data_IF_661386907985
#
_entry.id   IF_661386907985
#
_cell.length_a   1.000
_cell.length_b   1.000
_cell.length_c   1.000
_cell.angle_alpha   90.00
_cell.angle_beta   90.00
_cell.angle_gamma   90.00
#
_symmetry.space_group_name_H-M   'P 1'
#
loop_
_entity.id
_entity.type
_entity.pdbx_description
1 polymer ?
#
# COMPACT_ATOMS: atom_id res chain seq x y z
N UNK A 1 25.15 -8.59 1.96
CA UNK A 1 23.76 -8.67 2.87
C UNK A 1 22.52 -8.42 2.60
N UNK A 2 21.35 -8.75 3.25
CA UNK A 2 19.89 -8.86 2.63
C UNK A 2 19.69 -7.31 3.36
N UNK A 3 18.92 -6.20 2.22
CA UNK A 3 18.77 -5.41 2.41
C UNK A 3 17.58 -5.09 3.33
N UNK A 4 17.07 -6.27 3.78
CA UNK A 4 16.04 -6.32 4.89
C UNK A 4 16.66 -6.83 6.53
N UNK A 5 17.99 -7.35 6.37
CA UNK A 5 18.47 -7.01 7.15
C UNK A 5 18.93 -5.74 8.02
N UNK A 6 19.64 -5.01 7.10
CA UNK A 6 19.58 -3.69 7.36
C UNK A 6 18.95 -3.13 7.70
N UNK A 7 17.77 -3.02 7.55
CA UNK A 7 16.53 -1.92 7.35
C UNK A 7 16.36 -2.52 9.31
N UNK A 8 16.00 -3.76 9.49
CA UNK A 8 15.82 -4.30 10.81
C UNK A 8 17.10 -4.03 11.67
N UNK A 9 17.96 -3.70 11.51
CA UNK A 9 19.10 -3.35 12.71
C UNK A 9 19.25 -1.48 12.65
N UNK A 10 18.38 -1.05 11.59
CA UNK A 10 18.37 0.51 11.53
C UNK A 10 17.02 0.56 12.51
N UNK A 11 15.94 0.11 12.15
CA UNK A 11 14.52 -0.04 13.23
C UNK A 11 15.13 -0.65 14.89
N UNK A 12 15.65 -1.45 15.02
CA UNK A 12 16.33 -2.34 16.34
C UNK A 12 16.60 -0.78 17.12
N UNK A 13 18.03 -0.37 16.20
CA UNK A 13 18.45 1.17 16.82
C UNK A 13 17.76 1.84 17.03
N UNK A 14 16.97 2.19 16.26
CA UNK A 14 15.80 3.39 16.31
C UNK A 14 14.95 3.25 17.71
N UNK A 15 14.78 2.14 17.89
CA UNK A 15 13.70 1.67 18.97
C UNK A 15 14.23 1.63 20.00
N UNK A 16 15.65 1.36 20.43
CA UNK A 16 16.58 1.61 21.27
C UNK A 16 16.91 2.92 21.76
N UNK A 17 16.98 3.71 20.41
CA UNK A 17 17.50 5.09 20.77
C UNK A 17 16.49 5.65 21.90
N UNK A 18 15.11 5.72 21.08
CA UNK A 18 13.74 5.99 21.47
C UNK A 18 13.25 5.32 22.73
N UNK A 19 13.98 4.34 23.35
CA UNK A 19 13.78 3.80 24.49
C UNK A 19 14.79 4.47 25.80
N UNK A 20 15.88 4.90 25.09
CA UNK A 20 17.12 5.74 25.99
C UNK A 20 16.45 6.84 26.21
N UNK A 21 15.60 8.26 25.52
CA UNK A 21 15.29 9.02 25.28
C UNK A 21 16.18 9.97 24.23
N UNK A 22 16.52 9.32 23.67
CA UNK A 22 17.54 10.37 22.40
C UNK A 22 16.70 9.75 21.35
N UNK A 23 16.52 10.58 20.09
CA UNK A 23 15.94 11.10 18.89
C UNK A 23 16.73 10.59 17.89
N UNK A 24 17.99 10.79 17.95
CA UNK A 24 18.69 10.37 16.83
C UNK A 24 19.60 9.02 16.26
N UNK A 25 19.00 8.43 15.53
CA UNK A 25 19.64 7.31 15.10
C UNK A 25 20.69 7.24 14.71
N UNK A 26 22.02 6.12 15.06
CA UNK A 26 23.76 5.92 15.05
C UNK A 26 23.59 6.78 13.42
N UNK A 27 24.30 7.48 12.89
CA UNK A 27 24.81 8.08 11.58
C UNK A 27 25.51 6.62 10.51
N UNK A 28 25.92 6.02 11.83
CA UNK A 28 27.07 4.98 11.45
C UNK A 28 26.28 3.89 10.37
N UNK A 29 24.83 3.56 10.38
CA UNK A 29 24.00 2.71 10.17
C UNK A 29 23.17 2.79 8.66
N UNK A 30 23.49 4.03 8.24
CA UNK A 30 22.95 4.60 7.18
C UNK A 30 24.00 4.93 6.11
N UNK A 31 24.13 4.14 5.19
CA UNK A 31 25.32 3.97 4.11
C UNK A 31 23.96 5.06 3.13
N UNK A 32 24.81 5.81 2.24
CA UNK A 32 24.08 6.55 1.23
C UNK A 32 23.24 5.87 -0.10
N UNK A 33 23.87 4.39 0.16
CA UNK A 33 22.84 3.15 -1.11
C UNK A 33 22.11 2.73 -0.21
N UNK A 34 21.88 2.59 1.46
CA UNK A 34 20.65 2.20 2.17
C UNK A 34 19.07 3.37 2.15
N UNK A 35 20.36 4.88 2.01
CA UNK A 35 19.25 5.58 1.93
C UNK A 35 18.65 5.98 1.10
N UNK A 36 18.93 5.88 0.22
CA UNK A 36 18.35 5.74 -1.34
C UNK A 36 17.30 4.40 -1.42
N UNK A 37 17.53 3.54 -1.20
CA UNK A 37 16.62 2.62 -1.05
C UNK A 37 15.72 2.74 -0.14
N UNK A 38 16.03 3.33 1.05
CA UNK A 38 14.60 3.72 2.41
C UNK A 38 13.45 5.06 1.36
N UNK A 39 14.30 5.90 0.76
CA UNK A 39 13.67 6.64 0.16
C UNK A 39 12.86 6.06 -0.53
N UNK A 40 13.36 5.27 -1.43
CA UNK A 40 11.97 4.57 -2.80
C UNK A 40 11.28 3.61 -2.11
N UNK A 41 11.81 2.71 -0.87
CA UNK A 41 10.58 1.95 -0.28
C UNK A 41 9.71 2.95 0.27
N UNK A 42 9.95 4.39 0.79
CA UNK A 42 8.87 5.22 1.71
C UNK A 42 7.68 5.43 0.09
N UNK A 43 8.49 5.92 -0.75
CA UNK A 43 7.55 6.05 -1.90
C UNK A 43 6.86 5.09 -2.20
N UNK A 44 7.14 3.72 -2.12
CA UNK A 44 6.52 2.72 -2.83
C UNK A 44 5.30 2.39 -1.92
N UNK A 45 5.44 3.13 -0.22
CA UNK A 45 4.59 2.07 0.99
C UNK A 45 3.88 3.14 1.03
N UNK A 46 4.08 4.83 0.36
CA UNK A 46 2.91 5.95 1.03
C UNK A 46 1.80 5.52 0.10
N UNK A 47 1.49 5.26 -0.76
CA UNK A 47 0.24 5.35 -1.50
C UNK A 47 -1.02 3.86 -0.73
N UNK A 48 -0.51 3.30 0.05
CA UNK A 48 -0.75 1.84 1.10
C UNK A 48 -1.19 2.85 1.80
N UNK A 49 -0.64 3.69 2.74
CA UNK A 49 -0.53 4.37 4.22
C UNK A 49 -1.62 4.95 3.89
N UNK A 50 -1.56 5.74 2.70
CA UNK A 50 -2.96 7.00 2.62
C UNK A 50 -4.22 6.39 1.82
N UNK A 51 -3.85 5.46 1.17
CA UNK A 51 -5.35 4.41 0.75
C UNK A 51 -5.95 3.55 2.57
N UNK A 52 -5.01 3.36 3.05
CA UNK A 52 -5.52 2.81 4.32
C UNK A 52 -6.36 3.82 4.90
N UNK A 53 -5.47 5.35 5.32
CA UNK A 53 -6.25 6.03 5.82
C UNK A 53 -7.51 6.97 5.18
N UNK A 54 -7.44 6.54 4.02
CA UNK A 54 -8.87 7.13 3.18
C UNK A 54 -9.77 6.00 3.66
N UNK A 55 -9.79 4.90 3.78
CA UNK A 55 -10.65 3.84 3.84
C UNK A 55 -10.98 3.90 5.25
N UNK A 56 -10.63 4.00 6.17
CA UNK A 56 -10.50 4.01 7.54
C UNK A 56 -10.92 5.14 7.95
N UNK A 57 -11.45 6.16 7.16
CA UNK A 57 -11.76 7.32 7.80
C UNK A 57 -13.57 7.48 7.38
N UNK A 58 -14.41 7.89 8.34
CA UNK A 58 -15.92 7.82 8.47
C UNK A 58 -16.27 8.46 7.30
N UNK A 59 -17.81 7.26 6.68
CA UNK A 59 -18.33 7.92 5.46
C UNK A 59 -18.01 7.36 4.63
N UNK A 60 -16.79 6.27 4.21
CA UNK A 60 -15.85 5.75 3.52
C UNK A 60 -17.45 4.43 2.52
N UNK A 61 -17.74 4.48 1.60
CA UNK A 61 -18.41 3.83 0.57
C UNK A 61 -17.63 2.76 -0.18
N UNK A 62 -18.15 1.53 -0.21
CA UNK A 62 -18.17 0.38 -1.30
C UNK A 62 -17.72 1.07 -2.55
N UNK A 63 -17.98 1.91 -2.88
CA UNK A 63 -17.59 2.67 -4.38
C UNK A 63 -16.47 3.42 -4.73
N UNK A 64 -15.74 3.81 -3.59
CA UNK A 64 -14.05 3.94 -3.36
C UNK A 64 -13.05 2.91 -3.68
N UNK A 65 -13.49 1.46 -2.72
CA UNK A 65 -12.51 0.59 -2.43
C UNK A 65 -12.02 0.31 -4.57
N UNK A 66 -12.81 -0.21 -5.01
CA UNK A 66 -12.18 0.06 -6.75
C UNK A 66 -11.24 0.50 -6.87
N UNK A 67 -12.03 2.03 -6.63
CA UNK A 67 -11.24 3.09 -7.38
C UNK A 67 -9.82 3.33 -6.65
N UNK A 68 -10.15 3.16 -5.41
CA UNK A 68 -9.05 3.19 -4.31
C UNK A 68 -7.65 2.37 -4.74
N UNK A 69 -8.06 1.07 -4.94
CA UNK A 69 -7.13 -0.16 -5.42
C UNK A 69 -6.52 0.59 -6.54
N UNK A 70 -7.15 1.08 -7.83
CA UNK A 70 -6.55 1.22 -8.59
C UNK A 70 -6.05 2.33 -9.18
N UNK A 71 -6.02 3.07 -8.23
CA UNK A 71 -5.36 4.77 -7.93
C UNK A 71 -4.22 4.13 -7.23
N UNK A 72 -4.23 3.61 -6.62
CA UNK A 72 -2.98 2.47 -5.36
C UNK A 72 -2.07 2.35 -6.39
N UNK A 73 -2.64 1.29 -7.64
CA UNK A 73 -1.86 0.44 -8.32
C UNK A 73 -0.50 1.20 -9.75
N UNK A 74 -1.54 2.39 -10.12
CA UNK A 74 -0.96 3.16 -10.93
C UNK A 74 0.39 4.30 -9.99
N UNK A 75 -0.14 4.68 -9.04
CA UNK A 75 0.80 4.88 -8.08
C UNK A 75 2.17 4.53 -7.88
N UNK A 76 1.78 3.51 -7.20
CA UNK A 76 3.16 2.30 -7.01
C UNK A 76 3.65 1.93 -8.57
N UNK A 77 2.81 1.49 -9.49
CA UNK A 77 3.52 1.41 -11.00
C UNK A 77 4.47 2.41 -11.38
N UNK A 78 4.08 4.21 -11.28
CA UNK A 78 4.67 4.98 -11.65
C UNK A 78 6.09 4.82 -10.85
N UNK A 79 6.21 4.74 -9.78
CA UNK A 79 7.57 4.75 -8.61
C UNK A 79 9.00 4.10 -9.72
N UNK A 80 9.58 5.04 -9.58
CA UNK A 80 11.37 4.52 -10.26
C UNK A 80 11.90 3.30 -9.20
N UNK A 81 12.15 2.41 -10.08
CA UNK A 81 13.24 1.78 -9.21
C UNK A 81 13.98 1.07 -10.00
N UNK A 82 15.44 1.25 -9.62
CA UNK A 82 16.93 -0.01 -10.26
C UNK A 82 16.23 -1.19 -10.25
N UNK A 83 16.88 -1.37 -11.12
CA UNK A 83 17.07 -3.33 -11.50
C UNK A 83 17.60 -4.00 -9.77
N UNK A 84 16.77 -5.17 -9.59
CA UNK A 84 17.34 -5.83 -8.50
C UNK A 84 16.41 -5.42 -7.25
N UNK A 85 16.62 -5.36 -6.14
CA UNK A 85 15.44 -5.85 -4.89
C UNK A 85 14.54 -4.69 -4.64
N UNK A 86 14.33 -3.89 -5.14
CA UNK A 86 13.42 -2.77 -4.85
C UNK A 86 12.05 -2.93 -6.18
N UNK A 87 12.89 -2.84 -7.78
CA UNK A 87 12.16 -3.81 -8.49
C UNK A 87 11.32 -5.08 -8.21
N UNK A 88 11.56 -5.95 -8.00
CA UNK A 88 11.16 -7.25 -7.42
C UNK A 88 10.40 -7.00 -6.15
N UNK A 89 10.19 -5.98 -5.47
CA UNK A 89 9.47 -5.59 -4.14
C UNK A 89 8.00 -5.14 -4.72
N UNK A 90 8.42 -3.99 -5.62
CA UNK A 90 7.66 -2.91 -6.62
C UNK A 90 6.05 -4.34 -6.86
N UNK A 91 7.00 -4.81 -8.22
CA UNK A 91 6.36 -6.08 -8.50
C UNK A 91 5.40 -6.70 -7.66
N UNK A 92 6.09 -7.58 -6.39
CA UNK A 92 5.25 -8.15 -5.42
C UNK A 92 4.08 -7.48 -4.92
N UNK A 93 5.26 -5.93 -4.67
CA UNK A 93 3.36 -4.87 -4.05
C UNK A 93 1.93 -4.91 -4.94
N UNK A 94 2.49 -4.52 -6.17
CA UNK A 94 1.79 -4.60 -7.20
C UNK A 94 0.30 -5.84 -7.47
N UNK A 95 1.48 -6.95 -7.47
CA UNK A 95 0.57 -8.50 -7.61
C UNK A 95 -0.15 -8.70 -6.33
N UNK A 96 0.38 -8.51 -4.88
CA UNK A 96 0.17 -8.70 -3.94
C UNK A 96 -1.54 -8.09 -3.48
N UNK A 97 -1.70 -6.42 -3.93
CA UNK A 97 -3.11 -5.71 -3.46
C UNK A 97 -3.94 -6.31 -4.54
N UNK A 98 -3.51 -6.76 -5.55
CA UNK A 98 -4.63 -7.11 -6.85
C UNK A 98 -5.12 -8.70 -6.32
N UNK A 99 -4.44 -9.60 -5.89
CA UNK A 99 -4.24 -10.56 -5.07
C UNK A 99 -5.72 -10.75 -3.70
N UNK A 100 -5.29 -9.73 -3.16
CA UNK A 100 -5.90 -9.67 -1.70
C UNK A 100 -7.30 -9.04 -2.19
N UNK A 101 -7.45 -8.53 -3.39
CA UNK A 101 -9.17 -8.06 -3.37
C UNK A 101 -9.52 -9.12 -4.46
N UNK A 102 -9.07 -9.31 -5.24
CA UNK A 102 -9.56 -11.22 -5.93
C UNK A 102 -9.65 -12.47 -4.82
N UNK A 103 -8.60 -12.60 -4.40
CA UNK A 103 -9.14 -13.80 -3.24
C UNK A 103 -8.37 -13.50 -2.19
N UNK A 104 -9.32 -12.93 -1.38
CA UNK A 104 -9.21 -12.68 -0.05
C UNK A 104 -8.88 -13.34 1.03
N UNK A 105 -9.75 -14.94 0.89
CA UNK A 105 -9.75 -15.98 1.79
C UNK A 105 -8.09 -16.53 1.64
N UNK A 106 -7.58 -16.30 0.82
CA UNK A 106 -6.13 -16.68 0.94
C UNK A 106 -5.36 -15.92 1.85
N UNK A 107 -5.31 -15.01 2.33
CA UNK A 107 -4.63 -14.08 3.31
C UNK A 107 -5.21 -14.70 4.57
N UNK A 108 -5.12 -15.07 5.50
CA UNK A 108 -5.33 -15.93 6.83
C UNK A 108 -3.96 -15.05 7.54
N UNK A 109 -4.03 -13.62 7.68
CA UNK A 109 -3.80 -13.27 9.32
C UNK A 109 -4.08 -13.71 10.34
N UNK A 110 -3.08 -14.40 11.19
CA UNK A 110 -3.35 -14.65 12.17
C UNK A 110 -2.91 -13.85 13.88
N UNK A 111 -3.38 -12.78 13.33
CA UNK A 111 -3.73 -11.84 14.50
C UNK A 111 -4.97 -11.32 14.91
N UNK A 112 -5.10 -11.82 16.39
CA UNK A 112 -6.12 -12.01 16.94
C UNK A 112 -7.13 -10.09 16.33
N UNK A 113 -8.34 -10.63 16.34
CA UNK A 113 -9.23 -9.49 16.69
C UNK A 113 -9.91 -9.05 15.25
N UNK A 114 -8.90 -9.03 14.36
CA UNK A 114 -9.37 -7.61 13.05
C UNK A 114 -10.07 -8.37 12.07
N UNK A 115 -11.77 -7.47 11.79
CA UNK A 115 -12.22 -8.12 10.76
C UNK A 115 -11.70 -7.92 9.50
N UNK A 116 -11.60 -9.09 9.32
CA UNK A 116 -10.99 -9.25 7.73
C UNK A 116 -11.66 -8.53 7.12
N UNK A 117 -11.40 -8.14 5.71
CA UNK A 117 -12.12 -8.25 4.51
C UNK A 117 -12.04 -9.50 3.65
N UNK A 118 -12.93 -10.02 4.07
CA UNK A 118 -13.47 -11.52 3.55
C UNK A 118 -13.65 -11.70 2.20
N UNK A 119 -14.56 -10.52 1.68
CA UNK A 119 -15.26 -10.19 0.63
C UNK A 119 -14.39 -10.15 -1.01
N UNK A 120 -14.39 -10.31 -1.98
CA UNK A 120 -14.01 -10.93 -3.05
C UNK A 120 -14.31 -9.35 -4.28
N UNK A 121 -13.50 -7.87 -3.46
CA UNK A 121 -14.37 -6.48 -3.87
C UNK A 121 -14.63 -6.72 -5.59
N UNK A 122 -13.90 -7.70 -6.31
CA UNK A 122 -13.70 -7.45 -7.88
C UNK A 122 -14.37 -8.52 -8.52
N UNK A 123 -15.08 -9.25 -7.97
CA UNK A 123 -16.13 -10.37 -8.40
C UNK A 123 -17.08 -10.22 -7.40
N UNK A 124 -17.32 -8.81 -6.58
CA UNK A 124 -19.01 -8.67 -6.04
C UNK A 124 -19.20 -7.30 -6.88
N UNK A 125 -20.79 -8.00 -6.93
CA UNK A 125 -21.62 -7.40 -7.64
C UNK A 125 -21.93 -5.85 -7.26
N UNK A 126 -21.97 -5.80 -5.57
CA UNK A 126 -22.41 -4.54 -4.97
C UNK A 126 -21.26 -3.72 -4.90
N UNK A 127 -20.17 -4.19 -4.97
CA UNK A 127 -18.63 -2.77 -5.17
C UNK A 127 -18.51 -2.53 -6.44
N UNK A 128 -18.92 -3.40 -7.56
CA UNK A 128 -18.50 -2.88 -8.97
C UNK A 128 -19.65 -2.40 -9.16
N UNK A 129 -21.25 -2.20 -8.64
CA UNK A 129 -22.58 -1.76 -8.96
C UNK A 129 -22.05 0.00 -8.59
N UNK A 130 -22.22 -0.13 -6.94
CA UNK A 130 -21.45 1.30 -6.43
C UNK A 130 -20.80 2.05 -6.76
N UNK A 131 -19.30 1.00 -7.51
CA UNK A 131 -18.63 2.44 -7.95
C UNK A 131 -18.73 2.68 -9.41
N UNK A 132 -19.65 1.99 -10.18
CA UNK A 132 -20.18 2.22 -11.56
C UNK A 132 -20.93 3.47 -11.34
N UNK A 133 -21.87 3.19 -10.04
CA UNK A 133 -22.61 4.70 -9.77
C UNK A 133 -22.11 5.73 -9.35
N UNK A 134 -21.34 5.80 -9.04
CA UNK A 134 -20.78 6.84 -7.50
C UNK A 134 -20.71 8.04 -8.85
N UNK A 135 -21.36 8.91 -8.22
CA UNK A 135 -21.83 10.40 -8.78
C UNK A 135 -19.99 11.02 -9.00
N UNK A 136 -19.24 10.82 -8.29
CA UNK A 136 -17.68 11.25 -8.04
C UNK A 136 -17.29 11.05 -9.64
N UNK A 137 -17.24 9.45 -10.38
CA UNK A 137 -16.77 9.07 -10.91
C UNK A 137 -17.68 9.06 -12.08
N UNK A 138 -17.92 10.82 -12.53
CA UNK A 138 -18.45 10.96 -13.82
C UNK A 138 -17.35 11.10 -14.95
N UNK A 139 -17.49 9.61 -15.42
CA UNK A 139 -16.79 9.25 -16.60
C UNK A 139 -17.50 9.40 -17.76
N UNK A 140 -16.63 9.67 -18.96
CA UNK A 140 -17.22 10.47 -20.04
C UNK A 140 -18.38 9.43 -20.96
N UNK A 141 -18.06 7.91 -20.56
CA UNK A 141 -19.26 7.09 -21.48
C UNK A 141 -20.98 6.68 -21.30
N UNK A 142 -21.36 7.62 -19.75
CA UNK A 142 -22.27 8.00 -19.74
C UNK A 142 -23.37 9.45 -20.01
N UNK A 143 -22.26 10.49 -20.39
CA UNK A 143 -22.31 11.36 -21.06
C UNK A 143 -22.89 11.28 -22.45
N UNK A 144 -24.68 10.75 -22.32
CA UNK A 144 -25.04 11.28 -24.01
C UNK A 144 -24.91 12.16 -24.67
N UNK A 145 -23.60 12.77 -25.42
CA UNK A 145 -23.96 14.15 -25.75
C UNK A 145 -25.56 14.30 -26.85
N UNK A 146 -25.76 15.66 -25.96
CA UNK A 146 -26.88 16.45 -26.59
C UNK A 146 -27.07 16.16 -28.05
#
# INVERSE_FOLDING_TARGET
ENFVSHVNAVLESAHLERRNGRSTIAPDLISPDLEKDLLVLSKLLTPFLDLTNELQQEGVTSSLVILGVITLYKQVAAVDCEEGYMKALKSSLCLTITERFAAPEQFNYSGRGAKKCLMKVFENSAYILATLLDPRWKTAPFESKP
#
